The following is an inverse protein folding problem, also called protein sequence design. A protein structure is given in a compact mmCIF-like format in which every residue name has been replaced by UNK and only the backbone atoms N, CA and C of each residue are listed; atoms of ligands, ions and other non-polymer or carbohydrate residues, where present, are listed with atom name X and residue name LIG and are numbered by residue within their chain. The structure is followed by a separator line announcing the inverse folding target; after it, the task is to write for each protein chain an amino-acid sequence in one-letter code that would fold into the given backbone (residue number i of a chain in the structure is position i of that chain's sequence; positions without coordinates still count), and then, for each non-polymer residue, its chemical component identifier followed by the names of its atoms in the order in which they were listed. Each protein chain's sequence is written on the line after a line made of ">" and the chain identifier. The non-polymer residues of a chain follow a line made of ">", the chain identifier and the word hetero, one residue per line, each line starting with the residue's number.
data_IF_156048638088
#
_entry.id   IF_156048638088
#
_cell.length_a   1.000
_cell.length_b   1.000
_cell.length_c   1.000
_cell.angle_alpha   90.00
_cell.angle_beta   90.00
_cell.angle_gamma   90.00
#
_symmetry.space_group_name_H-M   'P 1'
#
loop_
_entity.id
_entity.type
_entity.pdbx_description
1 polymer ?
#
# COMPACT_ATOMS: atom_id res chain seq x y z
N UNK A 1 -13.00 -13.90 53.83
CA UNK A 1 -13.13 -13.11 53.03
C UNK A 1 -11.18 -13.46 51.97
N UNK A 2 -10.50 -14.36 51.90
CA UNK A 2 -9.36 -14.18 51.30
C UNK A 2 -9.57 -15.10 49.69
N UNK A 3 -10.29 -15.82 50.05
CA UNK A 3 -10.76 -17.24 49.09
C UNK A 3 -11.22 -16.29 47.55
N UNK A 4 -12.25 -15.40 48.21
CA UNK A 4 -12.98 -14.82 47.00
C UNK A 4 -12.42 -13.99 45.97
N UNK A 5 -11.04 -13.35 46.71
CA UNK A 5 -10.52 -12.50 45.86
C UNK A 5 -9.62 -13.23 45.20
N UNK A 6 -9.26 -14.82 45.37
CA UNK A 6 -7.74 -15.53 44.58
C UNK A 6 -8.93 -15.85 43.70
N UNK A 7 -10.39 -16.14 43.47
CA UNK A 7 -10.74 -16.93 42.33
C UNK A 7 -11.30 -15.47 41.07
N UNK A 8 -11.48 -14.30 41.82
CA UNK A 8 -11.68 -13.16 40.79
C UNK A 8 -10.29 -12.84 40.34
N UNK A 9 -9.14 -13.30 40.62
CA UNK A 9 -7.75 -12.66 39.93
C UNK A 9 -7.83 -13.83 38.99
N UNK A 10 -8.14 -15.28 38.77
CA UNK A 10 -8.02 -16.34 38.26
C UNK A 10 -9.17 -16.33 36.68
N UNK A 11 -10.10 -15.36 37.22
CA UNK A 11 -11.14 -15.03 36.20
C UNK A 11 -10.68 -13.69 35.27
N UNK A 12 -10.12 -13.15 35.89
CA UNK A 12 -9.53 -11.84 35.55
C UNK A 12 -8.05 -11.72 34.20
N UNK A 13 -7.52 -13.20 35.07
CA UNK A 13 -6.30 -13.20 34.13
C UNK A 13 -6.70 -14.19 32.76
N UNK A 14 -7.64 -15.17 33.07
CA UNK A 14 -8.35 -15.83 31.78
C UNK A 14 -8.98 -14.87 30.80
N UNK A 15 -9.68 -13.63 31.43
CA UNK A 15 -10.20 -12.69 30.51
C UNK A 15 -9.16 -11.79 29.54
N UNK A 16 -7.92 -11.48 29.88
CA UNK A 16 -6.93 -11.14 29.68
C UNK A 16 -6.01 -12.20 28.65
N UNK A 17 -6.48 -13.34 28.70
CA UNK A 17 -5.56 -14.18 27.92
C UNK A 17 -6.52 -14.07 26.78
N UNK A 18 -8.09 -14.35 26.95
CA UNK A 18 -8.66 -14.51 26.22
C UNK A 18 -8.76 -13.10 25.04
N UNK A 19 -8.80 -11.72 25.89
CA UNK A 19 -8.76 -10.56 25.24
C UNK A 19 -7.02 -10.79 24.05
N UNK A 20 -6.20 -11.44 24.53
CA UNK A 20 -4.87 -11.12 24.07
C UNK A 20 -5.21 -12.39 22.83
N UNK A 21 -5.80 -13.44 23.12
CA UNK A 21 -6.13 -14.15 21.75
C UNK A 21 -6.75 -13.92 21.00
N UNK A 22 -7.92 -12.96 21.35
CA UNK A 22 -8.89 -12.77 20.05
C UNK A 22 -8.02 -11.25 19.35
N UNK A 23 -7.42 -10.43 20.35
CA UNK A 23 -6.06 -9.60 19.26
C UNK A 23 -5.65 -10.16 18.36
N UNK A 24 -4.50 -10.85 19.02
CA UNK A 24 -3.45 -11.69 18.23
C UNK A 24 -4.28 -12.52 17.00
N UNK A 25 -5.35 -13.03 17.39
CA UNK A 25 -5.88 -14.17 16.28
C UNK A 25 -6.62 -12.96 14.86
N UNK A 26 -7.38 -12.01 15.42
CA UNK A 26 -7.82 -11.11 14.82
C UNK A 26 -6.78 -10.08 13.38
N UNK A 27 -5.58 -9.71 14.64
CA UNK A 27 -4.71 -8.63 13.77
C UNK A 27 -3.97 -8.95 12.78
N UNK A 28 -3.75 -10.78 12.29
CA UNK A 28 -3.30 -11.80 11.38
C UNK A 28 -3.63 -11.20 10.32
N UNK A 29 -4.77 -11.65 10.36
CA UNK A 29 -5.56 -12.15 8.96
C UNK A 29 -6.14 -10.75 8.59
N UNK A 30 -5.96 -9.57 9.31
CA UNK A 30 -6.00 -8.25 8.71
C UNK A 30 -5.06 -7.44 8.18
N UNK A 31 -3.59 -7.71 8.87
CA UNK A 31 -2.84 -7.78 8.58
C UNK A 31 -2.45 -8.66 6.84
N UNK A 32 -2.64 -9.60 6.79
CA UNK A 32 -2.45 -10.72 5.92
C UNK A 32 -3.31 -9.87 4.27
N UNK A 33 -4.53 -9.60 4.75
CA UNK A 33 -5.21 -9.18 3.76
C UNK A 33 -4.44 -7.36 3.36
N UNK A 34 -4.52 -6.78 3.66
CA UNK A 34 -3.68 -5.31 3.95
C UNK A 34 -2.25 -5.44 2.99
N UNK A 35 -1.34 -6.67 3.04
CA UNK A 35 -0.80 -6.60 2.72
C UNK A 35 -0.36 -7.35 1.16
N UNK A 36 -1.49 -8.31 1.26
CA UNK A 36 -2.12 -8.90 -0.27
C UNK A 36 -2.53 -8.17 -0.94
N UNK A 37 -3.33 -6.96 -0.58
CA UNK A 37 -4.15 -5.79 -1.23
C UNK A 37 -2.94 -5.40 -1.86
N UNK A 38 -2.10 -4.54 -1.37
CA UNK A 38 -0.73 -3.93 -1.59
C UNK A 38 -0.04 -4.39 -2.43
N UNK A 39 0.76 -5.67 -2.30
CA UNK A 39 1.53 -6.38 -3.36
C UNK A 39 0.73 -6.19 -4.57
N UNK A 40 -0.63 -7.19 -4.65
CA UNK A 40 -1.41 -6.90 -5.69
C UNK A 40 -1.81 -5.63 -6.79
N UNK A 41 -1.83 -4.40 -5.73
CA UNK A 41 -1.96 -3.21 -6.24
C UNK A 41 -0.55 -2.72 -6.83
N UNK A 42 0.32 -3.07 -6.14
CA UNK A 42 2.17 -2.99 -6.94
C UNK A 42 2.28 -3.42 -8.50
N UNK A 43 1.50 -4.75 -7.87
CA UNK A 43 2.40 -5.47 -9.58
C UNK A 43 1.03 -4.75 -10.56
N UNK A 44 -0.24 -4.84 -10.47
CA UNK A 44 -1.35 -3.83 -11.34
C UNK A 44 -0.72 -2.63 -11.85
N UNK A 45 -0.26 -1.66 -10.97
CA UNK A 45 0.69 -0.33 -10.77
C UNK A 45 2.21 -0.43 -12.17
N UNK A 46 2.76 -1.57 -11.68
CA UNK A 46 3.92 -1.64 -12.79
C UNK A 46 3.45 -2.39 -14.31
N UNK A 47 2.53 -2.67 -13.64
CA UNK A 47 1.98 -3.73 -15.33
C UNK A 47 1.53 -2.81 -16.60
N UNK A 48 0.70 -1.69 -15.41
CA UNK A 48 0.22 -0.65 -16.41
C UNK A 48 1.17 0.50 -16.54
N UNK A 49 1.45 1.01 -15.61
CA UNK A 49 2.43 2.07 -15.94
C UNK A 49 3.73 2.11 -16.88
N UNK A 50 3.96 1.19 -17.17
CA UNK A 50 5.54 1.02 -18.11
C UNK A 50 4.81 1.37 -19.66
N UNK A 51 3.57 0.52 -19.91
CA UNK A 51 3.21 0.84 -21.34
C UNK A 51 2.47 2.08 -21.40
N UNK A 52 1.72 2.69 -20.24
CA UNK A 52 1.35 3.84 -20.08
C UNK A 52 2.43 5.07 -20.61
N UNK A 53 3.58 5.01 -19.94
CA UNK A 53 3.88 6.36 -19.84
C UNK A 53 5.22 5.79 -21.46
N UNK A 54 5.31 4.94 -22.06
CA UNK A 54 5.78 4.79 -23.12
C UNK A 54 4.50 5.13 -24.22
N UNK A 55 3.57 5.53 -24.05
CA UNK A 55 2.29 6.38 -24.66
C UNK A 55 2.35 7.27 -24.92
N UNK A 56 2.71 7.58 -23.66
CA UNK A 56 2.83 9.41 -23.27
C UNK A 56 4.09 10.22 -23.44
N UNK A 57 5.12 9.47 -23.88
CA UNK A 57 6.24 9.98 -24.02
C UNK A 57 6.51 9.46 -25.90
N UNK A 58 5.79 8.97 -26.43
CA UNK A 58 5.11 9.03 -27.89
C UNK A 58 4.71 10.23 -28.24
N UNK A 59 3.46 10.32 -27.42
CA UNK A 59 2.52 11.73 -27.26
C UNK A 59 3.15 12.82 -27.03
N UNK A 60 3.87 12.97 -26.24
CA UNK A 60 5.09 14.45 -25.71
C UNK A 60 6.21 14.29 -27.53
N UNK A 61 6.54 13.39 -27.59
CA UNK A 61 7.63 13.46 -29.00
C UNK A 61 6.52 13.97 -30.17
N UNK A 62 5.48 13.74 -30.23
CA UNK A 62 4.52 14.05 -30.96
C UNK A 62 4.22 16.05 -31.02
N UNK A 63 3.57 16.08 -29.94
CA UNK A 63 3.47 17.38 -29.25
C UNK A 63 4.36 18.37 -29.61
N UNK A 64 5.59 18.04 -28.90
CA UNK A 64 6.95 18.78 -29.94
C UNK A 64 7.38 18.91 -31.02
N UNK A 65 6.78 18.01 -32.26
CA UNK A 65 7.18 18.24 -33.40
C UNK A 65 5.94 19.10 -33.96
N UNK A 66 4.87 18.93 -33.31
CA UNK A 66 3.52 19.92 -33.78
C UNK A 66 4.47 21.78 -33.39
N UNK A 67 5.31 21.74 -32.95
CA UNK A 67 5.00 23.06 -31.71
C UNK A 67 4.29 23.61 -30.80
N UNK A 68 3.83 22.23 -29.89
CA UNK A 68 2.74 22.94 -28.87
C UNK A 68 3.79 22.62 -27.33
N UNK A 69 4.71 23.13 -27.11
CA UNK A 69 5.63 23.38 -26.35
C UNK A 69 4.62 23.21 -24.36
N UNK A 70 3.58 23.59 -24.72
CA UNK A 70 2.89 23.23 -23.30
C UNK A 70 2.44 22.24 -23.29
N UNK A 71 1.42 21.56 -24.03
CA UNK A 71 1.39 20.20 -23.85
C UNK A 71 2.29 18.76 -24.21
N UNK A 72 4.09 19.43 -24.89
CA UNK A 72 4.91 18.35 -24.70
C UNK A 72 5.40 18.48 -23.04
N UNK A 73 5.67 19.81 -22.87
CA UNK A 73 6.02 19.65 -21.42
C UNK A 73 4.79 18.84 -19.98
N UNK A 74 3.63 18.94 -20.49
CA UNK A 74 2.82 18.36 -19.59
C UNK A 74 2.88 16.37 -19.65
N UNK A 75 2.79 16.65 -21.13
CA UNK A 75 3.34 14.82 -21.45
C UNK A 75 4.18 14.37 -20.51
N UNK A 76 5.44 15.13 -20.61
CA UNK A 76 6.47 14.83 -20.19
C UNK A 76 6.59 14.43 -18.38
N UNK A 77 5.70 15.63 -17.76
CA UNK A 77 5.87 15.79 -16.16
C UNK A 77 4.45 14.68 -15.92
N UNK A 78 3.68 13.86 -16.93
CA UNK A 78 3.06 13.08 -16.64
C UNK A 78 3.50 11.51 -16.53
N UNK A 79 4.48 11.26 -18.05
CA UNK A 79 5.47 10.74 -17.79
C UNK A 79 6.24 10.11 -16.36
N UNK A 80 6.98 11.42 -16.06
CA UNK A 80 7.85 10.95 -15.03
C UNK A 80 6.83 10.82 -13.83
N UNK A 81 5.76 11.19 -13.64
CA UNK A 81 4.43 10.67 -12.51
C UNK A 81 4.31 9.29 -12.32
N UNK A 82 4.00 8.98 -13.51
CA UNK A 82 3.65 7.71 -13.98
C UNK A 82 4.79 6.24 -13.82
N UNK A 83 6.07 6.76 -14.10
CA UNK A 83 7.06 5.92 -13.99
C UNK A 83 7.77 6.08 -12.53
N UNK A 84 7.29 7.16 -11.97
CA UNK A 84 8.02 7.54 -10.37
C UNK A 84 6.74 6.50 -9.45
N UNK A 85 5.44 6.64 -9.63
CA UNK A 85 4.10 6.33 -9.08
C UNK A 85 4.95 4.74 -8.57
N UNK A 86 5.09 3.59 -8.99
CA UNK A 86 5.54 2.44 -8.58
C UNK A 86 6.60 2.55 -7.36
N UNK A 87 7.71 3.28 -7.77
CA UNK A 87 8.73 3.53 -6.63
C UNK A 87 8.46 4.20 -5.47
N UNK A 88 7.39 4.92 -5.21
CA UNK A 88 7.17 5.67 -4.28
C UNK A 88 6.14 4.45 -3.42
N UNK A 89 5.31 3.75 -4.24
CA UNK A 89 4.38 2.31 -3.63
C UNK A 89 5.75 1.66 -2.55
N UNK A 90 6.83 1.11 -3.56
CA UNK A 90 7.83 0.43 -3.18
C UNK A 90 8.26 0.73 -1.84
N UNK A 91 8.37 2.10 -1.70
CA UNK A 91 8.99 3.21 -0.80
C UNK A 91 8.24 2.85 0.56
N UNK A 92 7.06 3.38 -0.26
CA UNK A 92 5.94 3.04 1.23
C UNK A 92 6.54 1.48 1.74
N UNK A 93 6.13 0.22 0.46
CA UNK A 93 5.92 -0.84 1.60
C UNK A 93 7.38 -1.19 2.19
N UNK A 94 8.62 -0.57 1.97
CA UNK A 94 9.35 -0.78 2.50
C UNK A 94 9.49 0.16 3.98
N UNK A 95 8.69 1.15 4.38
CA UNK A 95 8.50 1.75 5.86
C UNK A 95 7.42 1.16 6.40
N UNK A 96 6.79 0.09 5.59
CA UNK A 96 5.40 -0.20 6.32
C UNK A 96 5.26 -1.66 6.62
N UNK A 97 6.53 -2.47 6.16
CA UNK A 97 6.94 -3.86 6.35
C UNK A 97 8.22 -3.64 6.88
#
# INVERSE_FOLDING_TARGET
>A
MKLMKWFKKKEIVKGLLLAVALVGVFVHPAYADLEGSITTLVDNMKSISTPVAIILLIFAGWQRMMGNNQVFIAALVGTIIVFGAPQIVELINLVFN
#
